data_IF_443311144580
#
_entry.id   IF_443311144580
#
_cell.length_a   1.000
_cell.length_b   1.000
_cell.length_c   1.000
_cell.angle_alpha   90.00
_cell.angle_beta   90.00
_cell.angle_gamma   90.00
#
_symmetry.space_group_name_H-M   'P 1'
#
loop_
_entity.id
_entity.type
_entity.pdbx_description
1 polymer ?
#
# COMPACT_ATOMS: atom_id res chain seq x y z
N UNK A 1 -1.78 -10.57 -18.54
CA UNK A 1 -1.84 -11.17 -17.12
C UNK A 1 -2.64 -11.10 -16.48
N UNK A 2 -4.37 -11.81 -16.18
CA UNK A 2 -5.46 -11.54 -15.75
C UNK A 2 -5.34 -12.00 -13.88
N UNK A 3 -5.37 -11.45 -13.49
CA UNK A 3 -5.97 -10.82 -11.93
C UNK A 3 -6.49 -12.66 -11.36
N UNK A 4 -5.94 -13.09 -10.17
CA UNK A 4 -6.03 -14.43 -9.84
C UNK A 4 -7.42 -13.90 -8.68
N UNK A 5 -8.59 -14.23 -8.75
CA UNK A 5 -9.57 -14.00 -7.78
C UNK A 5 -10.03 -15.41 -6.82
N UNK A 6 -9.10 -16.46 -6.58
CA UNK A 6 -9.21 -17.65 -6.44
C UNK A 6 -9.81 -17.47 -4.75
N UNK A 7 -9.38 -16.73 -3.97
CA UNK A 7 -9.39 -16.67 -2.41
C UNK A 7 -10.43 -15.59 -2.61
N UNK A 8 -11.32 -14.59 -3.05
CA UNK A 8 -11.91 -13.67 -3.52
C UNK A 8 -13.34 -14.29 -3.37
N UNK A 9 -13.33 -15.20 -5.24
CA UNK A 9 -14.41 -15.98 -5.28
C UNK A 9 -14.94 -17.04 -4.13
N UNK A 10 -13.82 -17.67 -3.22
CA UNK A 10 -14.36 -18.31 -2.10
C UNK A 10 -14.84 -17.88 -0.76
N UNK A 11 -14.46 -16.86 -0.47
CA UNK A 11 -14.33 -16.26 1.03
C UNK A 11 -15.50 -15.19 0.22
N UNK A 12 -15.25 -14.54 -0.11
CA UNK A 12 -16.72 -13.41 -0.16
C UNK A 12 -17.93 -14.17 -0.27
N UNK A 13 -18.54 -14.91 -1.06
CA UNK A 13 -19.81 -15.31 -0.62
C UNK A 13 -19.85 -15.93 0.58
N UNK A 14 -19.49 -15.74 1.65
CA UNK A 14 -19.20 -16.13 3.37
C UNK A 14 -19.31 -15.23 3.83
N UNK A 15 -18.76 -13.59 3.54
CA UNK A 15 -19.04 -12.63 3.95
C UNK A 15 -20.57 -12.06 4.59
N UNK A 16 -20.97 -11.92 5.98
CA UNK A 16 -22.06 -11.75 6.18
C UNK A 16 -22.39 -10.56 6.89
N UNK A 17 -23.36 -9.81 7.50
CA UNK A 17 -23.23 -8.75 8.62
C UNK A 17 -22.48 -8.63 10.11
N UNK A 18 -22.64 -9.77 10.21
CA UNK A 18 -21.45 -10.00 11.47
C UNK A 18 -20.21 -10.51 11.55
N UNK A 19 -19.80 -10.77 10.39
CA UNK A 19 -18.38 -11.42 9.92
C UNK A 19 -17.43 -10.48 10.36
N UNK A 20 -17.38 -9.08 9.95
CA UNK A 20 -16.69 -8.50 10.99
C UNK A 20 -16.17 -8.13 12.72
N UNK A 21 -17.18 -8.60 13.30
CA UNK A 21 -17.39 -9.14 14.67
C UNK A 21 -16.16 -10.20 14.74
N UNK A 22 -15.24 -10.26 15.92
CA UNK A 22 -14.23 -11.45 16.46
C UNK A 22 -13.42 -11.97 15.13
N UNK A 23 -13.18 -11.30 13.88
CA UNK A 23 -12.55 -11.62 13.04
C UNK A 23 -11.33 -12.89 13.35
N UNK A 24 -11.05 -12.44 14.05
CA UNK A 24 -9.94 -13.65 14.81
C UNK A 24 -10.07 -15.21 15.03
N UNK A 25 -11.57 -14.91 15.53
CA UNK A 25 -11.80 -16.36 15.69
C UNK A 25 -13.04 -17.01 14.76
N UNK A 26 -13.16 -16.19 13.94
CA UNK A 26 -13.75 -17.02 12.75
C UNK A 26 -13.15 -17.89 11.56
N UNK A 27 -12.63 -19.28 11.95
CA UNK A 27 -11.59 -20.08 11.13
C UNK A 27 -12.25 -20.44 9.52
N UNK A 28 -13.44 -19.56 9.18
CA UNK A 28 -13.81 -19.91 7.80
C UNK A 28 -13.19 -18.18 7.22
N UNK A 29 -12.53 -17.68 7.66
CA UNK A 29 -11.88 -16.59 6.95
C UNK A 29 -10.02 -16.81 7.27
N UNK A 30 -9.84 -17.70 8.27
CA UNK A 30 -8.17 -18.00 8.55
C UNK A 30 -7.86 -18.83 6.90
N UNK A 31 -6.88 -17.46 6.86
CA UNK A 31 -5.79 -18.28 4.96
C UNK A 31 -4.69 -18.26 5.60
N UNK A 32 -4.27 -18.70 6.93
CA UNK A 32 -2.82 -19.15 7.47
C UNK A 32 -1.99 -18.51 8.42
N UNK A 33 -1.83 -19.59 9.51
CA UNK A 33 -1.50 -19.43 11.21
C UNK A 33 -0.29 -20.41 10.75
N UNK A 34 0.72 -19.57 11.55
CA UNK A 34 1.75 -20.39 12.32
C UNK A 34 2.39 -19.68 13.60
N UNK A 35 2.93 -20.36 14.72
CA UNK A 35 2.93 -19.78 15.86
C UNK A 35 1.95 -18.86 16.23
N UNK A 36 2.53 -17.69 16.96
CA UNK A 36 1.25 -16.42 17.40
C UNK A 36 1.09 -15.54 16.02
N UNK A 37 1.36 -15.86 14.34
CA UNK A 37 1.05 -15.30 13.57
C UNK A 37 -0.77 -15.75 13.30
N UNK A 38 -1.21 -14.89 12.73
CA UNK A 38 -2.60 -14.82 11.94
C UNK A 38 -2.94 -14.52 11.18
N UNK A 39 -3.19 -14.87 9.90
CA UNK A 39 -3.77 -14.15 8.72
C UNK A 39 -4.90 -14.75 7.87
N UNK A 40 -6.02 -13.56 8.57
CA UNK A 40 -7.33 -13.54 8.15
C UNK A 40 -7.66 -12.49 6.72
N UNK A 41 -8.65 -12.92 6.24
CA UNK A 41 -9.23 -12.57 5.17
C UNK A 41 -9.67 -11.02 5.03
N UNK A 42 -9.79 -10.64 4.81
CA UNK A 42 -10.48 -9.04 4.42
C UNK A 42 -10.55 -9.24 2.86
N UNK A 43 -11.80 -8.57 2.13
CA UNK A 43 -11.39 -8.40 0.53
C UNK A 43 -10.57 -7.41 -0.13
N UNK A 44 -8.90 -7.13 -0.15
CA UNK A 44 -8.15 -6.35 -0.51
C UNK A 44 -7.80 -6.61 -1.69
N UNK A 45 -8.51 -7.33 -2.65
CA UNK A 45 -8.05 -8.59 -3.22
C UNK A 45 -8.08 -7.44 -4.85
N UNK A 46 -8.82 -6.37 -5.01
CA UNK A 46 -9.12 -5.79 -5.94
C UNK A 46 -7.64 -5.28 -6.35
N UNK A 47 -7.26 -5.34 -7.62
CA UNK A 47 -6.16 -4.49 -8.50
C UNK A 47 -6.66 -3.60 -9.30
N UNK A 48 -6.26 -2.22 -9.13
CA UNK A 48 -6.14 -0.77 -10.02
C UNK A 48 -5.49 -1.44 -11.22
N UNK A 49 -5.74 -1.87 -12.02
CA UNK A 49 -4.62 -2.12 -13.56
C UNK A 49 -4.39 -1.24 -13.95
N UNK A 50 -5.50 -0.35 -14.15
CA UNK A 50 -4.40 1.28 -14.73
C UNK A 50 -3.74 1.94 -14.02
N UNK A 51 -3.34 1.32 -12.57
CA UNK A 51 -2.52 2.48 -11.85
C UNK A 51 -1.24 2.86 -12.20
N UNK A 52 -1.12 4.31 -12.28
CA UNK A 52 0.37 4.34 -12.34
C UNK A 52 1.19 4.63 -11.07
N UNK A 53 0.50 4.96 -9.87
CA UNK A 53 1.32 5.12 -8.60
C UNK A 53 0.66 3.69 -7.83
N UNK A 54 1.19 2.98 -7.40
CA UNK A 54 1.53 2.17 -6.20
C UNK A 54 1.69 2.49 -5.03
N UNK A 55 1.27 2.24 -3.64
CA UNK A 55 1.11 2.91 -2.49
C UNK A 55 1.42 1.43 -1.58
N UNK A 56 2.37 1.36 -1.27
CA UNK A 56 2.36 0.13 -0.56
C UNK A 56 2.50 0.57 0.79
N UNK A 57 1.49 0.23 2.09
CA UNK A 57 1.69 -0.58 3.27
C UNK A 57 2.28 -1.65 4.18
N UNK A 58 2.29 -2.29 5.28
CA UNK A 58 2.96 -3.31 5.43
C UNK A 58 1.75 -4.37 5.97
N UNK A 59 0.53 -4.21 6.13
CA UNK A 59 -0.51 -4.82 6.06
C UNK A 59 -1.85 -4.20 6.54
N UNK A 60 -2.94 -4.32 5.91
CA UNK A 60 -4.09 -3.57 6.82
C UNK A 60 -4.19 -4.09 8.25
N UNK A 61 -4.81 -3.14 8.68
CA UNK A 61 -4.42 -3.38 10.29
C UNK A 61 -6.68 -4.18 10.60
N UNK A 62 -6.78 -4.32 11.79
CA UNK A 62 -8.10 -4.74 12.04
C UNK A 62 -9.12 -3.45 11.29
N UNK A 63 -8.64 -2.10 11.59
CA UNK A 63 -9.86 -1.27 11.48
C UNK A 63 -10.20 -1.47 9.98
N UNK A 64 -8.90 -1.01 9.50
CA UNK A 64 -9.14 -1.64 7.73
C UNK A 64 -10.01 -2.96 6.83
N UNK A 65 -9.62 -3.63 8.18
CA UNK A 65 -10.35 -4.99 7.59
C UNK A 65 -11.75 -5.16 7.62
N UNK A 66 -12.47 -4.10 9.37
CA UNK A 66 -13.76 -4.46 9.73
C UNK A 66 -14.45 -3.38 8.58
N UNK A 67 -13.64 -2.21 7.63
CA UNK A 67 -14.16 -1.25 6.76
C UNK A 67 -14.12 -1.93 5.92
N UNK A 68 -13.28 -2.66 5.40
CA UNK A 68 -13.66 -3.70 3.96
C UNK A 68 -14.27 -4.81 4.37
N UNK A 69 -14.20 -5.86 5.02
CA UNK A 69 -16.00 -6.36 5.18
C UNK A 69 -17.08 -6.29 5.26
N UNK A 70 -16.93 -5.06 6.12
CA UNK A 70 -18.84 -4.25 6.31
C UNK A 70 -18.98 -3.64 5.02
N UNK A 71 -18.24 -2.95 3.98
CA UNK A 71 -18.02 -2.83 2.82
C UNK A 71 -18.61 -3.36 1.54
N UNK A 72 -17.83 -4.96 1.62
CA UNK A 72 -18.18 -5.99 0.62
C UNK A 72 -19.52 -6.36 1.27
N UNK A 73 -19.95 -6.56 2.40
CA UNK A 73 -20.84 -7.15 2.39
C UNK A 73 -21.96 -5.61 2.04
N UNK A 74 -22.06 -4.74 2.37
CA UNK A 74 -23.06 -3.66 1.49
C UNK A 74 -23.25 -3.79 0.04
N UNK A 75 -21.99 -3.91 -0.53
CA UNK A 75 -22.31 -4.03 -1.94
C UNK A 75 -22.73 -4.82 -2.37
N UNK A 76 -22.59 -5.97 -2.02
CA UNK A 76 -23.18 -7.96 -2.02
C UNK A 76 -24.50 -7.63 -1.89
N UNK A 77 -24.99 -6.89 -0.91
CA UNK A 77 -26.22 -7.11 -0.38
C UNK A 77 -26.81 -6.18 -1.44
N UNK A 78 -26.53 -4.92 -1.74
CA UNK A 78 -26.60 -4.30 -3.31
C UNK A 78 -26.77 -4.64 -4.47
N UNK A 79 -26.26 -5.86 -4.54
CA UNK A 79 -26.61 -6.60 -5.98
C UNK A 79 -24.73 -6.90 -7.00
N UNK A 80 -23.80 -5.95 -6.28
CA UNK A 80 -22.83 -6.08 -7.08
C UNK A 80 -22.08 -6.84 -7.21
N UNK A 81 -21.29 -7.08 -8.71
CA UNK A 81 -20.41 -7.88 -8.93
C UNK A 81 -19.52 -8.43 -7.71
N UNK A 82 -18.43 -9.42 -8.08
CA UNK A 82 -17.21 -9.56 -7.59
C UNK A 82 -16.56 -8.57 -7.63
N UNK A 83 -16.00 -8.44 -8.88
CA UNK A 83 -15.33 -6.96 -8.83
C UNK A 83 -15.53 -6.37 -8.57
N UNK A 84 -16.54 -5.43 -8.57
CA UNK A 84 -17.44 -4.20 -7.93
C UNK A 84 -17.53 -3.94 -6.43
N UNK A 85 -17.65 -5.48 -6.11
CA UNK A 85 -17.41 -5.48 -4.46
C UNK A 85 -16.66 -5.47 -3.55
N UNK A 86 -15.52 -6.35 -4.51
CA UNK A 86 -13.97 -5.83 -3.96
C UNK A 86 -13.16 -4.48 -4.30
N UNK A 87 -13.77 -4.06 -5.01
CA UNK A 87 -13.44 -2.12 -5.29
C UNK A 87 -13.85 -1.67 -4.48
N UNK A 88 -14.94 -1.37 -3.98
CA UNK A 88 -15.54 -1.08 -2.66
C UNK A 88 -15.41 -1.15 -1.65
N UNK A 89 -15.12 -2.24 -1.29
CA UNK A 89 -14.13 -3.08 -0.29
C UNK A 89 -12.05 -2.17 -0.02
N UNK A 90 -11.75 -2.39 -0.73
CA UNK A 90 -10.22 -1.72 -0.76
C UNK A 90 -10.33 -0.41 -0.95
N UNK A 91 -11.14 0.37 -1.54
CA UNK A 91 -11.26 1.86 -1.47
C UNK A 91 -11.73 2.42 -0.36
N UNK A 92 -12.91 1.51 1.06
CA UNK A 92 -13.10 2.00 1.62
C UNK A 92 -12.02 1.22 2.69
N UNK A 93 -11.42 0.61 2.74
CA UNK A 93 -10.02 -0.13 3.51
C UNK A 93 -8.93 0.28 3.62
N UNK A 94 -8.64 1.04 2.61
CA UNK A 94 -6.95 1.33 1.98
C UNK A 94 -6.47 2.43 2.78
N UNK A 95 -7.53 3.97 2.58
CA UNK A 95 -7.22 4.94 3.78
C UNK A 95 -8.22 5.82 3.86
N UNK A 96 -7.99 6.50 4.76
CA UNK A 96 -8.67 7.26 5.62
C UNK A 96 -7.90 8.82 6.60
N UNK A 97 -8.10 9.93 6.20
CA UNK A 97 -7.59 11.08 6.96
C UNK A 97 -6.73 11.76 6.28
N UNK A 98 -5.70 12.62 7.11
CA UNK A 98 -5.26 13.59 6.37
C UNK A 98 -3.67 13.39 6.03
N UNK A 99 -3.36 11.90 5.86
CA UNK A 99 -2.64 11.49 5.30
C UNK A 99 -2.27 11.79 3.42
N UNK A 100 -3.39 11.81 3.09
CA UNK A 100 -3.74 12.14 1.43
C UNK A 100 -3.17 13.55 1.31
N UNK A 101 -3.19 14.30 2.16
CA UNK A 101 -2.63 15.60 1.48
C UNK A 101 -0.85 15.89 2.03
N UNK A 102 -0.62 15.12 2.87
CA UNK A 102 1.03 15.19 2.86
C UNK A 102 1.50 13.99 1.64
N UNK A 103 0.80 13.03 1.21
CA UNK A 103 1.17 12.19 0.23
C UNK A 103 1.46 12.80 -1.19
N UNK A 104 0.31 13.84 -1.20
CA UNK A 104 0.07 14.90 -2.80
C UNK A 104 1.12 15.43 -2.68
N UNK A 105 1.32 16.52 -1.75
CA UNK A 105 2.49 17.70 -1.31
C UNK A 105 3.70 16.94 -1.95
N UNK A 106 4.22 15.86 -1.17
CA UNK A 106 5.24 14.95 -1.06
C UNK A 106 5.70 14.69 -2.95
N UNK A 107 4.67 13.87 -3.29
CA UNK A 107 4.46 13.18 -4.89
C UNK A 107 5.04 14.62 -5.68
N UNK A 108 4.03 15.66 -5.72
CA UNK A 108 4.24 16.88 -6.08
C UNK A 108 5.65 17.60 -5.78
N UNK A 109 5.65 17.50 -4.99
CA UNK A 109 7.58 18.13 -4.43
C UNK A 109 8.71 16.85 -5.20
N UNK A 110 8.50 16.25 -5.50
CA UNK A 110 9.66 15.16 -6.33
C UNK A 110 9.40 15.12 -7.67
N UNK A 111 8.23 15.12 -8.23
CA UNK A 111 8.21 15.99 -9.55
C UNK A 111 7.24 14.80 -10.37
N UNK A 112 6.33 14.09 -9.29
CA UNK A 112 6.08 12.86 -10.05
C UNK A 112 4.39 13.09 -11.00
N UNK A 113 3.82 14.65 -10.49
CA UNK A 113 2.98 15.38 -11.45
C UNK A 113 3.66 15.69 -12.76
N UNK A 114 4.76 16.11 -12.85
CA UNK A 114 5.29 16.56 -14.21
C UNK A 114 5.65 15.47 -15.12
N UNK A 115 6.19 14.13 -14.38
CA UNK A 115 6.19 12.59 -15.04
C UNK A 115 5.18 12.06 -15.75
N UNK A 116 4.08 12.13 -14.93
CA UNK A 116 2.49 11.97 -15.99
C UNK A 116 1.50 12.89 -16.60
N UNK A 117 2.43 14.14 -16.91
CA UNK A 117 1.77 14.97 -17.65
C UNK A 117 0.78 15.68 -17.08
N UNK A 118 0.70 15.62 -15.54
CA UNK A 118 -0.68 16.06 -14.93
C UNK A 118 -0.02 17.44 -14.06
N UNK A 119 -0.91 18.48 -13.42
CA UNK A 119 -0.78 19.82 -12.87
C UNK A 119 -0.45 19.24 -11.50
N UNK A 120 -0.88 18.35 -10.87
CA UNK A 120 -0.61 17.83 -9.38
C UNK A 120 -1.28 16.13 -9.40
N UNK A 121 -0.53 15.65 -8.76
CA UNK A 121 -0.74 14.36 -8.21
C UNK A 121 -2.31 14.08 -7.67
N UNK A 122 -2.50 15.43 -6.95
CA UNK A 122 -4.09 14.94 -6.49
C UNK A 122 -5.00 14.61 -7.39
N UNK A 123 -4.76 15.45 -8.47
CA UNK A 123 -5.97 14.26 -9.77
C UNK A 123 -5.62 13.21 -10.08
N UNK A 124 -4.67 12.03 -9.32
CA UNK A 124 -4.56 10.94 -9.16
C UNK A 124 -5.32 10.43 -7.76
N UNK A 125 -5.88 11.21 -7.07
CA UNK A 125 -6.50 10.63 -5.69
C UNK A 125 -8.19 11.24 -5.66
N UNK A 126 -9.02 12.22 -7.09
CA UNK A 126 -9.98 12.32 -7.53
C UNK A 126 -11.15 11.30 -7.48
N UNK A 127 -11.87 11.43 -6.65
CA UNK A 127 -13.10 10.21 -6.51
C UNK A 127 -13.38 9.80 -8.26
N UNK A 128 -13.43 8.50 -8.33
CA UNK A 128 -13.31 7.48 -9.22
C UNK A 128 -12.41 7.63 -10.11
N UNK A 129 -10.82 7.91 -9.38
CA UNK A 129 -9.65 7.34 -10.21
C UNK A 129 -9.60 6.18 -9.97
N UNK A 130 -8.84 5.64 -11.04
CA UNK A 130 -7.98 4.16 -11.00
C UNK A 130 -6.27 4.75 -11.17
N UNK A 131 -5.64 6.00 -10.96
CA UNK A 131 -4.88 6.12 -11.51
C UNK A 131 -3.50 5.90 -10.29
N UNK A 132 -4.32 5.12 -8.81
CA UNK A 132 -3.45 4.78 -7.44
C UNK A 132 -4.28 3.49 -7.33
N UNK A 133 -3.06 2.53 -7.17
CA UNK A 133 -3.60 1.03 -7.16
C UNK A 133 -2.82 1.29 -4.98
N UNK A 134 -3.71 1.15 -4.19
CA UNK A 134 -3.46 0.73 -2.42
C UNK A 134 -3.29 -0.40 -2.08
N UNK A 135 -2.25 -0.79 -1.81
CA UNK A 135 -1.72 -2.26 -1.26
C UNK A 135 -0.98 -2.23 0.12
N UNK A 136 -0.69 -3.48 0.25
CA UNK A 136 0.46 -3.56 1.51
C UNK A 136 1.36 -4.66 1.29
N UNK A 137 2.52 -5.03 1.64
CA UNK A 137 3.09 -6.31 1.62
C UNK A 137 2.92 -7.33 1.67
N UNK A 138 1.85 -7.53 2.78
CA UNK A 138 0.77 -8.20 3.26
C UNK A 138 -0.46 -7.84 2.61
N UNK A 139 -0.87 -8.79 1.34
CA UNK A 139 -2.32 -8.03 1.12
C UNK A 139 -3.46 -8.40 2.48
N UNK A 140 -3.66 -9.34 3.35
CA UNK A 140 -4.25 -9.51 4.06
C UNK A 140 -4.06 -9.32 5.22
N UNK A 141 -5.00 -9.15 5.78
CA UNK A 141 -4.62 -8.40 7.36
C UNK A 141 -4.07 -9.86 8.16
N UNK A 142 -2.77 -9.12 8.59
CA UNK A 142 -1.84 -10.14 9.50
C UNK A 142 -1.89 -9.55 10.91
N UNK A 143 -1.83 -10.81 11.97
CA UNK A 143 -1.87 -10.08 13.45
C UNK A 143 -0.83 -11.42 14.20
N UNK A 144 -0.47 -10.41 15.00
CA UNK A 144 0.83 -11.73 15.84
C UNK A 144 0.14 -11.32 17.49
N UNK A 145 -0.13 -12.46 18.39
CA UNK A 145 -0.67 -12.46 19.81
C UNK A 145 -1.70 -11.46 19.60
N UNK A 146 -2.65 -11.53 18.27
CA UNK A 146 -4.00 -11.12 18.20
C UNK A 146 -3.75 -9.37 18.08
N UNK A 147 -2.65 -9.10 18.13
CA UNK A 147 -2.38 -7.33 17.48
C UNK A 147 -1.62 -7.61 16.23
N UNK A 148 -2.36 -6.12 15.79
CA UNK A 148 -1.93 -5.58 14.69
C UNK A 148 -0.41 -6.14 13.83
N UNK A 149 -0.06 -6.70 12.86
CA UNK A 149 1.71 -7.12 12.98
C UNK A 149 2.21 -5.63 12.56
N UNK A 150 3.52 -5.41 13.06
CA UNK A 150 4.11 -3.88 12.63
C UNK A 150 5.42 -4.00 12.27
N UNK A 151 5.91 -5.54 11.35
CA UNK A 151 6.89 -5.57 10.99
C UNK A 151 7.97 -6.64 11.84
N UNK A 152 7.66 -7.16 12.62
CA UNK A 152 7.92 -7.96 13.96
C UNK A 152 6.99 -9.69 13.68
N UNK A 153 7.49 -10.63 13.71
CA UNK A 153 9.21 -11.24 12.86
C UNK A 153 9.03 -10.65 11.60
N UNK A 154 10.30 -10.35 11.51
CA UNK A 154 10.65 -10.28 9.98
C UNK A 154 9.80 -11.12 8.80
N UNK A 155 9.21 -10.28 7.70
CA UNK A 155 8.26 -10.89 6.74
C UNK A 155 9.31 -12.02 5.69
N UNK A 156 10.35 -11.45 5.52
CA UNK A 156 11.62 -12.11 4.67
C UNK A 156 11.97 -13.59 5.12
N UNK A 157 12.27 -13.36 6.65
CA UNK A 157 12.62 -14.40 7.66
C UNK A 157 11.37 -15.66 7.75
N UNK A 158 9.86 -15.10 7.42
CA UNK A 158 8.55 -15.97 8.04
C UNK A 158 8.39 -16.39 7.10
N UNK A 159 8.69 -18.02 6.47
CA UNK A 159 7.78 -18.53 5.05
C UNK A 159 6.42 -18.19 5.01
N UNK A 160 5.62 -18.62 5.80
CA UNK A 160 4.39 -18.02 5.39
C UNK A 160 4.34 -16.73 5.42
N UNK A 161 4.72 -15.37 5.70
CA UNK A 161 4.71 -14.55 4.98
C UNK A 161 5.18 -14.14 3.84
N UNK A 162 6.57 -14.31 4.07
CA UNK A 162 7.65 -14.31 2.29
C UNK A 162 6.04 -15.05 1.52
N UNK A 163 5.69 -15.76 1.48
CA UNK A 163 4.77 -16.53 0.86
C UNK A 163 3.83 -15.36 -0.24
N UNK A 164 2.75 -15.05 1.15
CA UNK A 164 2.15 -13.75 0.37
C UNK A 164 2.97 -12.71 -0.63
N UNK A 165 4.10 -12.04 -0.39
CA UNK A 165 5.26 -11.17 -0.95
C UNK A 165 5.48 -12.05 -2.28
N UNK A 166 5.73 -13.40 -2.66
CA UNK A 166 6.13 -14.08 -3.21
C UNK A 166 5.13 -14.17 -4.12
N UNK A 167 3.81 -13.74 -3.73
CA UNK A 167 2.41 -14.29 -4.85
C UNK A 167 1.49 -13.57 -4.72
N UNK A 168 1.06 -12.81 -3.80
CA UNK A 168 -0.38 -11.66 -3.91
C UNK A 168 0.68 -10.30 -4.02
N UNK A 169 1.85 -9.86 -4.09
CA UNK A 169 2.39 -8.68 -3.91
C UNK A 169 2.89 -9.36 -5.37
N UNK A 170 3.68 -10.12 -5.67
CA UNK A 170 4.32 -10.67 -6.90
C UNK A 170 3.13 -10.27 -7.81
N UNK A 171 1.89 -11.16 -7.82
CA UNK A 171 0.93 -10.92 -9.01
C UNK A 171 0.87 -9.24 -9.26
N UNK A 172 0.38 -8.41 -8.39
CA UNK A 172 0.35 -7.08 -8.30
C UNK A 172 1.40 -5.84 -8.85
N UNK A 173 2.82 -6.59 -9.20
CA UNK A 173 4.08 -6.17 -9.80
C UNK A 173 4.00 -6.97 -10.71
N UNK A 174 3.43 -7.84 -11.85
CA UNK A 174 3.08 -8.40 -13.02
C UNK A 174 2.10 -7.66 -13.51
N UNK A 175 1.31 -7.22 -13.27
CA UNK A 175 -0.31 -6.79 -13.43
C UNK A 175 0.12 -5.35 -13.56
N UNK A 176 1.14 -4.48 -13.09
CA UNK A 176 1.61 -3.06 -12.75
C UNK A 176 2.85 -2.64 -13.35
N UNK A 177 3.03 -3.00 -14.60
CA UNK A 177 4.62 -3.42 -14.61
C UNK A 177 5.50 -1.62 -15.07
N UNK A 178 4.38 -1.21 -15.33
CA UNK A 178 4.64 0.70 -15.62
C UNK A 178 4.80 1.14 -14.28
N UNK A 179 4.16 1.34 -13.22
CA UNK A 179 3.35 1.66 -12.14
C UNK A 179 5.15 2.19 -11.62
N UNK A 180 5.06 3.73 -10.95
CA UNK A 180 5.81 3.80 -9.84
C UNK A 180 5.38 3.03 -8.13
N UNK A 181 5.99 2.29 -7.61
CA UNK A 181 6.49 1.89 -6.54
C UNK A 181 6.52 2.96 -5.22
N UNK A 182 5.54 3.45 -4.56
CA UNK A 182 5.70 3.66 -3.30
C UNK A 182 5.90 3.36 -2.35
N UNK A 183 6.81 2.64 -1.37
CA UNK A 183 6.43 1.96 -0.22
C UNK A 183 6.66 2.80 1.12
N UNK A 184 6.02 2.98 2.21
CA UNK A 184 5.65 3.44 3.07
C UNK A 184 6.31 3.15 4.27
N UNK A 185 7.86 3.33 4.37
CA UNK A 185 8.43 3.32 5.34
C UNK A 185 9.05 1.81 5.30
N UNK A 186 10.37 1.28 6.13
CA UNK A 186 11.13 0.35 5.80
C UNK A 186 10.80 -0.69 5.29
N UNK A 187 9.77 -1.42 6.47
CA UNK A 187 9.34 -2.44 5.75
C UNK A 187 8.60 -2.81 4.87
N UNK A 188 7.38 -1.84 4.35
CA UNK A 188 7.05 -2.06 3.06
C UNK A 188 8.38 -1.66 1.92
N UNK A 189 9.49 -1.54 2.23
CA UNK A 189 10.49 -0.80 1.09
C UNK A 189 11.07 -2.40 1.23
N UNK A 190 11.72 -3.14 2.45
CA UNK A 190 11.98 -4.11 2.35
C UNK A 190 11.28 -5.26 1.42
N UNK A 191 9.88 -5.16 1.58
CA UNK A 191 9.24 -6.25 0.19
C UNK A 191 9.63 -5.84 -1.00
N UNK A 192 9.03 -5.05 -1.65
CA UNK A 192 9.15 -4.50 -2.29
C UNK A 192 10.66 -4.45 -3.14
N UNK A 193 11.70 -4.34 -2.18
CA UNK A 193 13.61 -4.67 -2.82
C UNK A 193 13.02 -6.15 -2.84
N UNK A 194 12.62 -6.93 -2.08
CA UNK A 194 12.35 -8.52 -2.30
C UNK A 194 12.15 -8.42 -4.00
N UNK A 195 10.88 -8.47 -4.30
CA UNK A 195 10.78 -8.48 -6.10
C UNK A 195 11.23 -7.83 -7.16
N UNK A 196 12.29 -6.91 -6.53
CA UNK A 196 13.33 -6.67 -7.55
C UNK A 196 14.51 -7.44 -7.66
N UNK A 197 14.89 -8.33 -6.51
CA UNK A 197 15.09 -9.68 -6.54
C UNK A 197 15.10 -10.41 -7.02
N UNK A 198 13.71 -10.82 -7.38
CA UNK A 198 12.80 -11.69 -7.81
C UNK A 198 12.63 -11.19 -9.43
N UNK A 199 12.97 -10.19 -9.69
CA UNK A 199 13.28 -9.53 -11.45
C UNK A 199 11.52 -9.59 -11.66
N UNK A 200 10.34 -9.02 -10.55
CA UNK A 200 9.29 -8.50 -10.70
C UNK A 200 9.21 -7.24 -11.00
N UNK A 201 9.80 -6.45 -10.39
CA UNK A 201 10.09 -4.63 -10.24
C UNK A 201 11.42 -4.48 -10.83
N UNK A 202 11.46 -3.53 -11.38
CA UNK A 202 12.19 -2.40 -11.54
C UNK A 202 13.23 -1.56 -10.14
N UNK A 203 14.21 -1.58 -10.42
CA UNK A 203 14.53 -0.78 -8.98
C UNK A 203 14.23 0.52 -9.43
N UNK A 204 14.27 1.05 -10.61
CA UNK A 204 14.45 2.31 -10.69
C UNK A 204 12.80 3.23 -10.76
N UNK A 205 12.11 2.28 -10.62
CA UNK A 205 10.42 2.32 -10.39
C UNK A 205 10.35 2.62 -8.67
N UNK A 206 11.05 2.06 -8.55
CA UNK A 206 10.79 2.26 -6.83
C UNK A 206 10.62 3.61 -6.03
N UNK A 207 10.45 3.90 -5.60
CA UNK A 207 10.38 5.55 -4.56
C UNK A 207 10.67 5.41 -3.33
N UNK A 208 11.73 4.76 -2.90
CA UNK A 208 12.35 4.61 -1.79
C UNK A 208 13.05 6.14 -0.73
N UNK A 209 13.06 6.11 0.46
CA UNK A 209 13.16 6.96 1.05
C UNK A 209 12.41 8.41 1.28
N UNK A 210 11.19 8.39 1.15
CA UNK A 210 10.16 9.12 1.45
C UNK A 210 9.56 8.73 2.99
N UNK A 211 9.34 10.09 3.71
CA UNK A 211 8.84 10.11 4.94
C UNK A 211 7.58 9.56 4.89
N UNK A 212 7.06 8.70 5.95
CA UNK A 212 5.98 8.26 6.23
C UNK A 212 4.70 9.60 6.53
N UNK A 213 3.57 9.60 6.02
CA UNK A 213 2.69 10.93 5.52
C UNK A 213 1.86 11.01 6.84
N UNK A 214 2.14 10.26 7.36
CA UNK A 214 1.14 10.35 9.11
C UNK A 214 1.66 11.63 9.86
N UNK A 215 0.48 12.19 10.58
CA UNK A 215 0.50 13.63 11.46
C UNK A 215 1.44 13.15 12.48
N UNK A 216 1.99 11.88 12.80
CA UNK A 216 3.23 11.94 13.68
C UNK A 216 4.58 11.88 13.08
N UNK A 217 4.40 11.87 11.58
CA UNK A 217 5.80 12.80 10.95
C UNK A 217 5.59 13.61 10.31
N UNK A 218 5.01 14.99 11.15
CA UNK A 218 4.70 16.00 10.59
C UNK A 218 6.21 17.01 10.74
N UNK A 219 7.01 16.53 11.20
CA UNK A 219 8.30 17.50 11.14
C UNK A 219 9.30 16.88 9.98
N UNK A 220 9.32 15.93 9.67
CA UNK A 220 9.98 15.37 8.47
C UNK A 220 9.15 15.57 7.63
N UNK A 221 7.97 16.12 7.40
CA UNK A 221 7.41 15.75 5.96
C UNK A 221 7.88 17.56 5.75
N UNK A 222 7.78 18.06 6.70
CA UNK A 222 7.76 19.72 6.70
C UNK A 222 9.27 19.96 6.37
N UNK A 223 10.34 19.18 6.76
CA UNK A 223 11.58 19.34 6.46
C UNK A 223 11.86 18.84 4.48
N UNK A 224 11.33 17.39 4.38
CA UNK A 224 11.57 16.83 3.22
C UNK A 224 10.83 17.96 2.28
N UNK A 225 9.81 18.56 2.62
CA UNK A 225 9.14 19.50 1.64
C UNK A 225 10.11 21.14 1.44
N UNK A 226 10.84 21.36 2.81
CA UNK A 226 11.60 22.39 2.80
C UNK A 226 10.73 24.05 3.24
N UNK A 227 9.78 23.22 3.98
CA UNK A 227 8.91 24.14 4.70
C UNK A 227 9.61 24.45 5.77
N UNK A 228 10.57 23.42 6.57
CA UNK A 228 10.99 23.94 8.40
C UNK A 228 12.16 23.46 7.68
N UNK A 229 13.53 24.69 7.93
CA UNK A 229 14.91 24.94 7.80
C UNK A 229 15.45 23.59 8.70
N UNK A 230 16.54 22.97 8.22
CA UNK A 230 17.29 21.55 8.97
C UNK A 230 17.53 22.40 10.23
N UNK A 231 17.96 23.62 10.29
CA UNK A 231 18.31 24.17 11.81
C UNK A 231 17.53 24.10 12.45
N UNK A 232 16.34 24.19 12.42
CA UNK A 232 15.32 24.62 13.39
C UNK A 232 14.38 23.27 13.98
N UNK A 233 15.23 21.82 13.10
CA UNK A 233 14.52 20.43 13.22
C UNK A 233 15.20 19.91 14.49
N UNK A 234 14.27 19.02 14.81
CA UNK A 234 14.86 17.98 16.26
C UNK A 234 15.82 17.36 14.99
N UNK A 235 16.54 17.08 16.32
CA UNK A 235 17.60 15.96 16.40
C UNK A 235 17.24 14.25 15.88
N UNK A 236 15.85 14.14 15.89
CA UNK A 236 15.22 12.92 15.61
C UNK A 236 14.90 13.09 14.23
N UNK A 237 14.72 13.74 13.87
CA UNK A 237 14.13 14.25 12.15
C UNK A 237 14.91 14.07 11.09
N UNK A 238 16.63 14.04 11.57
CA UNK A 238 17.30 13.79 10.80
C UNK A 238 17.50 14.22 9.34
N UNK A 239 17.17 16.01 9.28
CA UNK A 239 17.04 16.56 8.35
C UNK A 239 17.87 15.94 7.35
N UNK A 240 19.26 16.19 7.39
CA UNK A 240 20.16 16.02 6.25
C UNK A 240 19.35 14.40 5.55
N UNK A 241 19.00 13.54 5.79
CA UNK A 241 18.99 12.16 5.78
C UNK A 241 17.70 12.19 4.58
N UNK A 242 16.54 13.16 4.71
CA UNK A 242 15.41 13.53 4.58
C UNK A 242 15.78 14.52 2.77
N UNK A 243 16.68 15.80 3.06
CA UNK A 243 17.11 15.64 1.75
C UNK A 243 17.80 15.78 1.09
N UNK A 244 18.87 14.91 1.67
CA UNK A 244 18.97 13.70 0.26
C UNK A 244 18.26 13.11 -0.39
N UNK A 245 17.32 12.53 0.49
CA UNK A 245 16.13 11.63 -0.36
C UNK A 245 15.53 12.51 -1.11
N UNK A 246 14.55 13.61 -0.91
CA UNK A 246 14.24 14.07 -2.06
C UNK A 246 15.21 14.78 -2.89
N UNK A 247 16.15 15.02 -2.76
CA UNK A 247 17.16 15.29 -3.82
C UNK A 247 17.67 14.07 -4.91
N UNK A 248 17.49 12.63 -4.19
CA UNK A 248 18.20 11.55 -4.77
C UNK A 248 16.44 11.20 -5.33
N UNK A 249 15.65 11.35 -5.18
CA UNK A 249 13.75 11.06 -5.34
C UNK A 249 13.75 11.92 -6.72
N UNK A 250 13.96 13.46 -6.72
CA UNK A 250 13.65 14.22 -7.66
C UNK A 250 14.88 13.83 -9.00
N UNK A 251 15.96 13.37 -8.89
CA UNK A 251 16.72 12.86 -10.07
C UNK A 251 16.29 11.71 -10.68
N UNK A 252 16.43 10.95 -9.82
CA UNK A 252 15.19 9.50 -9.86
C UNK A 252 14.10 9.98 -11.10
N UNK A 253 13.21 10.65 -10.72
CA UNK A 253 11.83 11.17 -12.01
C UNK A 253 12.39 11.83 -12.87
N UNK A 254 13.38 12.82 -13.05
CA UNK A 254 13.99 13.85 -14.00
C UNK A 254 14.47 12.45 -14.72
N UNK A 255 15.17 11.46 -14.30
CA UNK A 255 15.49 10.69 -15.06
C UNK A 255 14.72 9.51 -15.94
N UNK A 256 13.77 9.24 -15.07
CA UNK A 256 12.08 8.52 -15.66
C UNK A 256 12.03 9.63 -16.97
N UNK A 257 11.80 10.77 -16.78
CA UNK A 257 11.39 11.61 -17.80
C UNK A 257 12.27 11.17 -18.70
N UNK A 258 13.71 11.74 -19.37
CA UNK A 258 14.54 11.24 -20.21
C UNK A 258 14.72 9.66 -20.79
N UNK A 259 14.11 9.06 -20.27
CA UNK A 259 14.08 7.79 -21.11
C UNK A 259 12.59 7.79 -21.55
N UNK A 260 11.62 8.33 -21.72
CA UNK A 260 10.34 8.46 -22.28
C UNK A 260 10.89 9.27 -24.21
N UNK A 261 11.10 8.76 -24.69
CA UNK A 261 10.44 8.44 -26.62
C UNK A 261 10.95 7.54 -27.34
#
# INVERSE_FOLDING_TARGET
MEQNLSIARTLLPQIKADTSKHLLDRPEFLLGQTDNIKICYAPFDHVAVKAKLVVVGITPGMTQAINALNAAFLAKKNGATLEGTLQAAKLTGSFSGPIRNNLIAMLDHIGVAQHFGIVSTSEMFAPGSTDIHFTSALRYPTFVDGKNYNGTPAMLKTPLLRQMLETQLAEEADLLPSALWLPLGPKAEEAVKHLVTMHRLKSDHILSGMPHPSGANAERVAVFLGRKAPALASRQTNAEKLLSAASKLKTQIARLEGVAA
#
